data_IF_114787315799
#
_entry.id   IF_114787315799
#
_cell.length_a   1.000
_cell.length_b   1.000
_cell.length_c   1.000
_cell.angle_alpha   90.00
_cell.angle_beta   90.00
_cell.angle_gamma   90.00
#
_symmetry.space_group_name_H-M   'P 1'
#
loop_
_entity.id
_entity.type
_entity.pdbx_description
1 polymer ?
#
# COMPACT_ATOMS: atom_id res chain seq x y z
N UNK A 1 -3.57 17.35 8.05
CA UNK A 1 -4.90 16.89 7.00
C UNK A 1 -3.76 15.23 6.88
N UNK A 2 -4.15 14.34 7.60
CA UNK A 2 -3.77 12.92 7.31
C UNK A 2 -3.69 12.40 5.67
N UNK A 3 -4.87 12.86 4.92
CA UNK A 3 -4.98 12.00 3.88
C UNK A 3 -3.40 12.55 2.85
N UNK A 4 -3.31 13.94 2.90
CA UNK A 4 -2.33 14.28 1.85
C UNK A 4 -1.05 13.51 1.99
N UNK A 5 -0.45 13.42 2.91
CA UNK A 5 0.82 12.82 3.58
C UNK A 5 0.53 11.18 3.17
N UNK A 6 -0.44 10.64 3.52
CA UNK A 6 -0.28 9.20 3.35
C UNK A 6 -0.33 8.97 1.52
N UNK A 7 -1.50 9.47 0.80
CA UNK A 7 -1.07 9.39 -0.47
C UNK A 7 0.49 9.71 -1.60
N UNK A 8 1.02 10.70 -0.75
CA UNK A 8 2.64 10.97 -1.29
C UNK A 8 3.42 9.69 -0.47
N UNK A 9 3.01 9.20 0.60
CA UNK A 9 3.89 8.10 1.44
C UNK A 9 3.97 6.95 0.00
N UNK A 10 2.84 6.30 -0.03
CA UNK A 10 2.44 5.20 -1.16
C UNK A 10 3.22 5.27 -2.42
N UNK A 11 3.06 6.51 -3.11
CA UNK A 11 3.53 7.20 -4.39
C UNK A 11 5.03 6.80 -4.12
N UNK A 12 5.48 7.42 -3.25
CA UNK A 12 7.15 6.53 -3.33
C UNK A 12 7.87 5.36 -3.30
N UNK A 13 6.78 4.10 -2.67
CA UNK A 13 7.21 3.01 -2.63
C UNK A 13 6.96 2.81 -4.24
N UNK A 14 6.55 2.97 -5.08
CA UNK A 14 6.37 2.77 -6.95
C UNK A 14 7.24 3.55 -7.86
N UNK A 15 7.58 4.53 -6.94
CA UNK A 15 9.04 5.70 -7.52
C UNK A 15 10.00 4.66 -6.81
N UNK A 16 10.30 4.43 -5.96
CA UNK A 16 11.51 3.38 -5.05
C UNK A 16 11.79 2.19 -6.00
N UNK A 17 10.86 1.75 -6.58
CA UNK A 17 10.41 0.21 -7.34
C UNK A 17 11.21 0.66 -8.85
N UNK A 18 10.64 1.90 -9.53
CA UNK A 18 11.02 2.30 -10.40
C UNK A 18 12.78 2.61 -10.69
N UNK A 19 13.01 3.25 -9.46
CA UNK A 19 14.16 3.90 -9.51
C UNK A 19 15.14 2.73 -9.43
N UNK A 20 15.20 1.80 -8.15
CA UNK A 20 16.01 0.66 -7.47
C UNK A 20 16.21 -0.30 -8.27
N UNK A 21 14.88 -0.77 -9.08
CA UNK A 21 15.04 -2.28 -9.34
C UNK A 21 14.59 -2.44 -10.98
N UNK A 22 14.99 -1.02 -11.48
CA UNK A 22 14.66 -0.77 -12.69
C UNK A 22 13.19 -0.93 -13.62
N UNK A 23 12.57 -0.77 -12.67
CA UNK A 23 10.50 -0.60 -12.72
C UNK A 23 10.67 0.05 -13.89
N UNK A 24 8.69 0.15 -14.69
CA UNK A 24 7.93 1.03 -15.19
C UNK A 24 7.14 1.40 -15.20
N UNK A 25 6.73 1.37 -13.60
CA UNK A 25 5.22 1.35 -12.90
C UNK A 25 5.00 2.98 -13.31
N UNK A 26 3.62 2.79 -14.20
CA UNK A 26 2.99 4.43 -14.55
C UNK A 26 2.06 4.80 -13.11
N UNK A 27 3.02 5.93 -12.19
CA UNK A 27 2.77 6.09 -11.36
C UNK A 27 1.03 7.10 -11.02
N UNK A 28 0.62 7.40 -12.07
CA UNK A 28 -0.23 8.37 -12.52
C UNK A 28 -1.76 7.74 -12.81
N UNK A 29 -1.14 5.92 -12.77
CA UNK A 29 -2.44 4.80 -13.19
C UNK A 29 -2.71 4.03 -11.38
N UNK A 30 -2.24 4.75 -10.32
CA UNK A 30 -2.37 4.02 -8.98
C UNK A 30 -2.54 5.18 -7.86
N UNK A 31 -4.01 5.03 -7.38
CA UNK A 31 -4.42 5.51 -5.74
C UNK A 31 -4.35 4.64 -5.00
N UNK A 32 -3.95 5.53 -4.13
CA UNK A 32 -4.17 5.31 -2.44
C UNK A 32 -5.50 4.61 -1.84
N UNK A 33 -5.75 3.34 -1.40
CA UNK A 33 -7.08 3.08 -1.10
C UNK A 33 -6.64 2.72 0.02
N UNK A 34 -7.94 3.09 1.34
CA UNK A 34 -7.47 2.57 2.51
C UNK A 34 -8.83 2.07 2.70
N UNK A 35 -8.92 0.54 3.07
CA UNK A 35 -9.74 -0.03 3.42
C UNK A 35 -9.87 -0.67 5.35
N UNK A 36 -11.39 -0.35 5.44
CA UNK A 36 -11.79 -1.11 7.21
C UNK A 36 -11.53 -2.49 6.79
N UNK A 37 -10.65 -3.47 7.61
CA UNK A 37 -10.73 -4.85 7.72
C UNK A 37 -11.50 -5.42 9.24
N UNK A 38 -12.39 -5.05 9.43
CA UNK A 38 -13.34 -5.54 10.44
C UNK A 38 -12.99 -6.63 11.34
N UNK A 39 -12.64 -8.21 10.59
CA UNK A 39 -12.21 -9.13 11.11
C UNK A 39 -11.42 -9.17 12.02
N UNK A 40 -10.12 -8.14 11.24
CA UNK A 40 -8.75 -7.89 11.87
C UNK A 40 -8.79 -6.45 12.78
N UNK A 41 -9.76 -5.93 12.98
CA UNK A 41 -9.69 -4.23 13.29
C UNK A 41 -8.68 -3.34 13.12
N UNK A 42 -8.29 -3.48 11.87
CA UNK A 42 -7.30 -2.75 10.98
C UNK A 42 -7.23 -1.98 10.02
N UNK A 43 -7.14 -0.49 9.43
CA UNK A 43 -6.59 -0.17 8.44
C UNK A 43 -5.56 -0.74 7.84
N UNK A 44 -6.10 -1.42 6.54
CA UNK A 44 -5.07 -1.69 5.48
C UNK A 44 -5.02 -0.62 4.25
N UNK A 45 -3.92 -0.62 3.86
CA UNK A 45 -2.94 0.56 3.08
C UNK A 45 -3.22 -0.27 1.47
N UNK A 46 -3.44 0.32 0.31
CA UNK A 46 -3.24 -0.37 -0.94
C UNK A 46 -3.02 0.64 -2.05
N UNK A 47 -2.68 0.21 -3.11
CA UNK A 47 -1.96 0.98 -4.21
C UNK A 47 -3.28 0.69 -4.85
N UNK A 48 -4.47 0.83 -5.69
CA UNK A 48 -4.91 0.22 -6.66
C UNK A 48 -5.03 1.07 -7.94
N UNK A 49 -4.96 -0.25 -8.94
CA UNK A 49 -4.92 0.81 -10.53
C UNK A 49 -6.14 1.33 -10.98
N UNK A 50 -6.22 2.28 -11.48
CA UNK A 50 -7.15 3.11 -11.33
C UNK A 50 -7.43 3.05 -13.28
N UNK A 51 -7.08 1.74 -13.82
CA UNK A 51 -7.35 0.98 -15.37
C UNK A 51 -6.21 0.34 -15.42
N UNK A 52 -6.17 -0.44 -16.90
CA UNK A 52 -5.44 -1.77 -16.58
C UNK A 52 -4.19 -1.11 -17.21
N UNK A 53 -3.04 -1.63 -16.26
CA UNK A 53 -1.89 -1.60 -16.50
C UNK A 53 -1.23 -2.44 -16.91
N UNK A 54 0.29 -2.47 -17.89
CA UNK A 54 1.24 -3.53 -17.73
C UNK A 54 2.43 -2.88 -17.52
N UNK A 55 3.43 -3.43 -16.57
CA UNK A 55 4.50 -2.58 -16.57
C UNK A 55 5.64 -3.73 -16.21
N UNK A 56 7.15 -3.44 -16.24
CA UNK A 56 7.92 -4.47 -15.63
C UNK A 56 9.09 -3.85 -14.84
N UNK A 57 9.40 -5.04 -13.96
CA UNK A 57 10.44 -4.87 -12.43
C UNK A 57 11.23 -6.05 -12.66
N UNK A 58 12.80 -4.94 -13.32
CA UNK A 58 13.66 -6.21 -12.93
C UNK A 58 13.41 -7.14 -14.46
N UNK A 59 13.07 -6.52 -15.27
CA UNK A 59 12.54 -7.09 -16.73
C UNK A 59 11.70 -8.10 -16.41
N UNK A 60 10.64 -8.84 -15.35
CA UNK A 60 9.54 -9.47 -15.44
C UNK A 60 8.59 -8.77 -15.86
N UNK A 61 7.46 -8.87 -16.87
CA UNK A 61 6.42 -7.96 -16.82
C UNK A 61 5.34 -8.58 -15.73
N UNK A 62 4.59 -7.66 -15.72
CA UNK A 62 3.07 -7.48 -15.13
C UNK A 62 2.38 -6.97 -15.63
N UNK A 63 1.03 -7.62 -14.99
CA UNK A 63 0.06 -6.78 -15.25
C UNK A 63 -1.43 -6.80 -14.50
N UNK A 64 -2.09 -5.91 -14.70
CA UNK A 64 -3.09 -5.64 -13.68
C UNK A 64 -4.43 -4.82 -14.35
N UNK A 65 -5.62 -5.44 -13.74
CA UNK A 65 -6.73 -5.23 -14.19
C UNK A 65 -6.64 -3.95 -13.48
N UNK A 66 -7.82 -2.70 -14.04
CA UNK A 66 -8.58 -1.67 -13.26
C UNK A 66 -9.56 -1.84 -12.15
N UNK A 67 -8.94 -1.40 -10.76
CA UNK A 67 -9.58 -2.50 -9.57
C UNK A 67 -8.81 -2.95 -8.71
N UNK A 68 -7.79 -3.56 -9.69
CA UNK A 68 -6.83 -4.83 -8.73
C UNK A 68 -5.91 -3.88 -7.90
N UNK A 69 -5.84 -4.49 -7.02
CA UNK A 69 -5.10 -3.48 -5.44
C UNK A 69 -3.52 -4.23 -4.87
N UNK A 70 -2.64 -3.63 -4.57
CA UNK A 70 -1.37 -4.38 -3.84
C UNK A 70 -1.60 -3.66 -2.78
N UNK A 71 -1.37 -4.76 -1.56
CA UNK A 71 -1.74 -4.07 -0.27
C UNK A 71 -0.07 -3.79 0.13
N UNK A 72 -0.16 -2.74 0.85
CA UNK A 72 1.10 -1.86 1.27
C UNK A 72 1.62 -2.09 2.36
N UNK A 73 0.31 -1.78 3.08
CA UNK A 73 0.53 -1.89 5.06
C UNK A 73 -0.46 -2.01 6.03
N UNK A 74 -0.55 -2.68 6.78
CA UNK A 74 -1.75 -3.23 8.30
C UNK A 74 -1.23 -1.82 9.22
N UNK A 75 -2.23 -1.03 8.96
CA UNK A 75 -2.35 -0.58 10.43
C UNK A 75 -3.30 -0.90 11.94
N UNK A 76 -2.61 -1.23 12.29
CA UNK A 76 -3.26 -2.06 13.81
C UNK A 76 -4.20 -0.83 14.65
N UNK A 77 -5.09 -0.40 15.14
CA UNK A 77 -5.39 0.65 15.96
C UNK A 77 -5.83 -0.09 17.15
N UNK A 78 -4.38 0.42 18.26
CA UNK A 78 -5.25 -0.13 19.60
C UNK A 78 -5.30 0.56 20.26
N UNK A 79 -6.57 0.23 20.94
CA UNK A 79 -6.78 1.10 21.92
C UNK A 79 -6.55 1.23 23.15
N UNK A 80 -6.94 1.94 24.02
CA UNK A 80 -6.72 2.03 25.81
C UNK A 80 -6.38 0.74 25.99
N UNK A 81 -6.86 -0.06 25.73
CA UNK A 81 -7.29 -1.21 26.11
C UNK A 81 -5.91 -2.18 26.48
N UNK A 82 -5.37 -2.15 24.90
CA UNK A 82 -3.98 -2.85 24.66
C UNK A 82 -2.86 -2.49 24.86
N UNK A 83 -2.54 -1.48 25.53
CA UNK A 83 -1.28 -1.21 25.71
C UNK A 83 -0.69 -2.19 27.01
N UNK A 84 -1.00 -3.22 26.85
CA UNK A 84 -1.12 -4.12 28.09
C UNK A 84 -0.10 -5.41 27.67
N UNK A 85 -0.32 -5.67 26.11
CA UNK A 85 -0.07 -6.30 25.76
C UNK A 85 1.36 -6.71 24.98
N UNK A 86 2.18 -5.16 24.84
CA UNK A 86 3.60 -5.18 24.28
C UNK A 86 4.82 -5.22 25.64
N UNK A 87 4.28 -5.96 26.92
CA UNK A 87 4.95 -6.38 27.90
C UNK A 87 4.74 -7.84 28.76
N UNK A 88 4.93 -8.81 27.15
CA UNK A 88 5.31 -10.04 27.36
C UNK A 88 5.99 -10.32 26.54
N UNK A 89 6.88 -9.46 26.10
CA UNK A 89 7.90 -10.11 24.76
C UNK A 89 9.52 -9.83 25.57
N UNK A 90 9.67 -10.40 26.68
CA UNK A 90 10.69 -10.64 28.10
C UNK A 90 10.72 -12.08 28.42
#
# INVERSE_FOLDING_TARGET
>A
DAQGVTAAFNRNLLERINRELGGTIPLDAFRHRAIWNDDRARIEMHLEATRDVAFTIERHPFEMAAGETIHTENSHKYGPRDARILLRAG
#
